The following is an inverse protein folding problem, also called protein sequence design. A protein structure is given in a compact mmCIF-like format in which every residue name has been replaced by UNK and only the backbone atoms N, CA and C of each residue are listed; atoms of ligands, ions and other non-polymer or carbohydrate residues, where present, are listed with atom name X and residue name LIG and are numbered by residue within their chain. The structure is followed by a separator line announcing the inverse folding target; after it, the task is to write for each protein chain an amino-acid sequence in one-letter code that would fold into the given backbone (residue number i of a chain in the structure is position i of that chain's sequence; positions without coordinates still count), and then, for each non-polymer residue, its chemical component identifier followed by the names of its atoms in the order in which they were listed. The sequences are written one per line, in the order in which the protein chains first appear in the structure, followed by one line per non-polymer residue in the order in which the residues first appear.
data_IF_196164071493
#
_entry.id   IF_196164071493
#
_cell.length_a   1.000
_cell.length_b   1.000
_cell.length_c   1.000
_cell.angle_alpha   90.00
_cell.angle_beta   90.00
_cell.angle_gamma   90.00
#
_symmetry.space_group_name_H-M   'P 1'
#
loop_
_entity.id
_entity.type
_entity.pdbx_description
1 polymer ?
#
# COMPACT_ATOMS: atom_id res chain seq x y z
N UNK A 1 5.21 3.10 -2.23
CA UNK A 1 5.29 3.88 -0.58
C UNK A 1 3.75 4.91 -1.25
N UNK A 2 2.98 5.24 -0.02
CA UNK A 2 1.68 6.09 0.15
C UNK A 2 2.81 7.40 0.42
N UNK A 3 2.46 8.82 -0.18
CA UNK A 3 2.72 9.98 0.09
C UNK A 3 1.76 10.86 0.32
N UNK A 4 1.59 11.66 1.46
CA UNK A 4 0.86 12.79 2.17
C UNK A 4 1.46 13.74 2.22
N UNK A 5 1.29 14.86 1.09
CA UNK A 5 1.66 16.07 0.95
C UNK A 5 1.18 17.26 1.46
N UNK A 6 1.81 17.93 2.64
CA UNK A 6 1.28 19.38 3.26
C UNK A 6 1.26 20.38 1.79
N UNK A 7 0.04 20.62 1.47
CA UNK A 7 -0.14 21.75 0.42
C UNK A 7 -0.34 23.00 0.77
N UNK A 8 -0.06 23.54 2.09
CA UNK A 8 0.21 25.24 2.73
C UNK A 8 1.75 25.47 1.69
N UNK A 9 1.71 26.70 0.84
CA UNK A 9 2.65 27.42 0.44
C UNK A 9 3.07 26.78 -0.83
N UNK A 10 4.62 26.29 -0.42
CA UNK A 10 5.07 25.83 -1.84
C UNK A 10 4.93 24.36 -2.21
N UNK A 11 3.90 23.62 -0.95
CA UNK A 11 3.54 22.46 -1.18
C UNK A 11 3.01 21.67 -1.92
N UNK A 12 1.85 22.52 -2.58
CA UNK A 12 0.73 22.24 -3.59
C UNK A 12 1.60 22.53 -4.71
N UNK A 13 2.67 23.31 -5.36
CA UNK A 13 3.75 22.68 -6.31
C UNK A 13 4.47 21.26 -6.68
N UNK A 14 4.48 21.11 -4.97
CA UNK A 14 5.26 19.85 -4.91
C UNK A 14 4.34 18.71 -5.63
N UNK A 15 3.20 18.79 -5.12
CA UNK A 15 1.98 18.14 -5.46
C UNK A 15 1.28 17.87 -6.36
N UNK A 16 1.67 18.75 -7.31
CA UNK A 16 1.30 19.12 -8.56
C UNK A 16 2.00 18.19 -10.00
N UNK A 17 2.84 18.87 -9.29
CA UNK A 17 4.67 17.90 -10.28
C UNK A 17 4.68 17.00 -10.38
N UNK A 18 4.70 15.79 -8.84
CA UNK A 18 4.29 14.53 -8.66
C UNK A 18 3.11 14.05 -8.92
N UNK A 19 1.91 14.74 -9.10
CA UNK A 19 0.91 14.10 -9.86
C UNK A 19 0.91 14.26 -11.44
N UNK A 20 1.04 15.40 -12.03
CA UNK A 20 0.92 15.52 -13.33
C UNK A 20 2.57 15.31 -14.13
N UNK A 21 3.53 15.74 -13.55
CA UNK A 21 5.09 15.71 -14.33
C UNK A 21 5.29 13.97 -13.98
N UNK A 22 5.10 13.32 -13.05
CA UNK A 22 5.85 12.40 -12.42
C UNK A 22 4.53 11.03 -12.11
N UNK A 23 3.54 11.61 -12.67
CA UNK A 23 2.39 10.59 -12.62
C UNK A 23 1.91 9.57 -11.51
N UNK A 24 2.55 9.95 -10.22
CA UNK A 24 2.90 8.95 -8.96
C UNK A 24 1.22 8.68 -8.31
N UNK A 25 1.16 7.44 -8.65
CA UNK A 25 -0.24 7.36 -8.81
C UNK A 25 -0.84 7.06 -7.15
N UNK A 26 -0.04 7.17 -5.78
CA UNK A 26 -0.13 6.97 -4.73
C UNK A 26 -0.33 8.11 -3.54
N UNK A 27 -0.65 9.33 -5.02
CA UNK A 27 -0.47 10.34 -3.64
C UNK A 27 -2.00 10.25 -2.74
N UNK A 28 -1.85 10.52 -1.47
CA UNK A 28 -2.89 10.69 -1.06
C UNK A 28 -3.38 12.11 -0.85
N UNK A 29 -5.21 11.60 -1.33
CA UNK A 29 -5.88 13.02 -1.58
C UNK A 29 -6.95 13.07 0.07
N UNK A 30 -7.21 14.43 0.21
CA UNK A 30 -7.54 15.03 1.36
C UNK A 30 -9.02 15.68 0.86
N UNK A 31 -10.13 15.32 1.37
CA UNK A 31 -11.12 16.50 0.97
C UNK A 31 -12.00 16.67 2.27
N UNK A 32 -12.63 18.25 1.91
CA UNK A 32 -13.25 18.85 3.08
C UNK A 32 -14.77 17.93 3.34
N UNK A 33 -15.20 17.29 4.22
CA UNK A 33 -16.31 17.03 4.78
C UNK A 33 -16.59 18.15 5.86
N UNK A 34 -17.83 19.37 5.44
CA UNK A 34 -18.47 19.64 6.47
C UNK A 34 -17.75 20.06 7.82
N UNK A 35 -18.52 19.69 8.86
CA UNK A 35 -17.42 20.17 9.94
C UNK A 35 -16.75 18.76 10.75
N UNK A 36 -17.21 17.78 9.95
CA UNK A 36 -15.32 16.66 10.41
C UNK A 36 -14.27 17.33 9.94
N UNK A 37 -14.00 18.31 8.85
CA UNK A 37 -12.88 19.12 8.59
C UNK A 37 -12.58 18.15 7.37
N UNK A 38 -10.52 17.83 7.52
CA UNK A 38 -10.30 17.29 6.35
C UNK A 38 -10.53 15.44 6.54
N UNK A 39 -10.66 15.02 5.80
CA UNK A 39 -10.60 13.42 5.56
C UNK A 39 -9.59 13.04 4.32
N UNK A 40 -9.41 12.04 4.66
CA UNK A 40 -8.54 11.45 3.34
C UNK A 40 -9.59 10.19 2.79
N UNK A 41 -9.44 10.59 1.88
CA UNK A 41 -10.34 9.36 0.45
C UNK A 41 -9.66 9.11 -1.00
N UNK A 42 -10.32 8.62 -1.71
CA UNK A 42 -9.96 8.51 -3.15
C UNK A 42 -10.43 9.57 -3.92
N UNK A 43 -10.17 10.84 -3.51
CA UNK A 43 -10.09 11.93 -4.79
C UNK A 43 -11.40 11.90 -5.65
N UNK A 44 -12.13 11.43 -5.64
CA UNK A 44 -13.41 11.25 -6.41
C UNK A 44 -14.66 12.66 -6.05
N UNK A 45 -14.21 12.97 -4.70
CA UNK A 45 -15.55 14.36 -4.60
C UNK A 45 -14.88 15.92 -5.41
N UNK A 46 -15.27 16.24 -5.72
CA UNK A 46 -15.27 17.88 -6.36
C UNK A 46 -14.51 18.96 -5.61
N UNK A 47 -14.34 18.02 -4.26
CA UNK A 47 -13.92 19.37 -3.16
C UNK A 47 -12.16 18.25 -3.04
N UNK A 48 -11.89 17.33 -3.28
CA UNK A 48 -10.76 16.93 -3.25
C UNK A 48 -9.51 17.54 -3.40
N UNK A 49 -8.27 17.88 -3.05
CA UNK A 49 -6.84 18.49 -3.30
C UNK A 49 -5.99 17.22 -3.02
N UNK A 50 -5.14 17.31 -4.14
CA UNK A 50 -3.56 16.73 -3.36
C UNK A 50 -3.07 16.79 -2.21
N UNK A 51 -3.08 15.90 -1.15
CA UNK A 51 -2.43 15.92 0.04
C UNK A 51 -3.68 17.20 1.18
N UNK A 52 -2.65 17.01 1.93
CA UNK A 52 -3.46 17.97 3.42
C UNK A 52 -3.45 19.53 3.24
N UNK A 53 -4.13 20.15 3.49
CA UNK A 53 -4.11 21.45 4.06
C UNK A 53 -3.94 21.43 5.62
N UNK A 54 -2.72 21.89 6.29
CA UNK A 54 -2.78 21.93 7.46
C UNK A 54 -3.57 23.33 7.96
N UNK A 55 -4.20 22.46 8.92
CA UNK A 55 -5.40 23.48 9.39
C UNK A 55 -4.97 23.58 10.94
N UNK A 56 -5.69 24.87 11.79
CA UNK A 56 -5.72 24.08 13.53
C UNK A 56 -6.29 23.20 14.07
N UNK A 57 -7.29 22.96 13.25
CA UNK A 57 -8.02 21.91 13.93
C UNK A 57 -7.28 20.06 13.45
N UNK A 58 -6.46 19.95 11.76
CA UNK A 58 -5.36 19.16 11.81
C UNK A 58 -4.32 19.35 12.85
N UNK A 59 -3.92 19.76 13.34
CA UNK A 59 -2.41 20.26 13.75
C UNK A 59 -2.98 19.79 15.22
N UNK A 60 -3.67 20.34 16.10
CA UNK A 60 -4.36 19.53 17.17
C UNK A 60 -4.73 18.23 17.41
N UNK A 61 -5.90 17.83 16.13
CA UNK A 61 -5.68 16.39 16.26
C UNK A 61 -4.61 15.02 15.88
N UNK A 62 -3.76 16.19 15.29
CA UNK A 62 -2.37 15.22 14.75
C UNK A 62 -1.48 15.13 16.35
N UNK A 63 -1.19 16.18 16.86
CA UNK A 63 -0.75 16.39 18.03
C UNK A 63 -1.27 15.23 19.10
N UNK A 64 -2.71 16.01 19.32
CA UNK A 64 -3.44 14.58 20.52
C UNK A 64 -3.05 13.30 19.94
N UNK A 65 -3.40 12.75 18.86
CA UNK A 65 -2.57 11.21 18.51
C UNK A 65 -1.21 11.10 18.33
N UNK A 66 -0.62 12.16 17.96
CA UNK A 66 0.73 11.81 18.32
C UNK A 66 1.42 11.17 19.64
N UNK A 67 0.99 11.98 20.50
CA UNK A 67 1.16 11.92 21.74
C UNK A 67 0.70 10.29 22.60
N UNK A 68 -0.45 10.10 21.84
CA UNK A 68 -1.22 9.17 22.21
C UNK A 68 -0.15 7.68 22.10
N UNK A 69 0.10 7.78 20.31
CA UNK A 69 0.97 6.73 20.13
C UNK A 69 1.93 6.75 20.67
N UNK A 70 2.97 7.55 21.38
CA UNK A 70 3.99 7.73 22.11
C UNK A 70 3.71 6.99 22.91
N UNK A 71 2.66 7.52 23.83
CA UNK A 71 2.47 6.85 25.31
C UNK A 71 1.91 5.79 25.22
N UNK A 72 1.07 5.55 24.25
CA UNK A 72 0.71 3.87 24.16
C UNK A 72 1.65 2.95 23.26
N UNK A 73 3.15 3.16 23.62
CA UNK A 73 4.12 2.35 22.62
C UNK A 73 3.82 2.32 21.54
N UNK A 74 3.06 2.77 20.78
CA UNK A 74 2.66 2.22 19.34
C UNK A 74 3.41 3.19 17.93
N UNK A 75 4.36 4.13 18.38
CA UNK A 75 5.26 5.00 17.17
C UNK A 75 6.78 4.75 18.40
N UNK A 76 7.05 3.70 17.15
CA UNK A 76 8.65 3.74 17.45
C UNK A 76 9.42 4.79 17.00
N UNK A 77 10.40 5.70 17.57
CA UNK A 77 10.90 6.84 17.00
C UNK A 77 12.82 6.80 17.27
N UNK A 78 13.50 6.35 16.75
CA UNK A 78 14.97 6.25 16.70
C UNK A 78 16.21 7.29 16.23
N UNK A 79 15.05 8.39 15.28
CA UNK A 79 15.44 9.14 14.74
C UNK A 79 16.02 10.07 15.63
N UNK A 80 17.59 10.58 15.66
CA UNK A 80 17.94 11.99 16.83
C UNK A 80 17.67 13.05 16.65
N UNK A 81 17.58 13.30 15.46
CA UNK A 81 17.18 14.66 14.88
C UNK A 81 15.23 14.97 15.23
N UNK A 82 14.70 13.79 15.22
CA UNK A 82 13.40 13.74 15.03
C UNK A 82 13.14 14.14 16.81
N UNK A 83 13.64 13.50 17.76
CA UNK A 83 13.62 13.58 19.19
C UNK A 83 14.20 14.92 19.82
N UNK A 84 14.95 15.36 19.02
CA UNK A 84 15.75 17.02 18.93
C UNK A 84 14.26 17.86 18.76
N UNK A 85 14.19 17.94 17.64
CA UNK A 85 12.96 18.68 17.44
C UNK A 85 11.75 18.42 18.08
N UNK A 86 10.99 16.97 18.78
CA UNK A 86 10.15 16.69 19.13
C UNK A 86 10.24 17.41 21.60
N UNK A 87 11.50 17.66 21.21
CA UNK A 87 11.77 18.20 22.75
C UNK A 87 11.48 19.76 22.93
N UNK A 88 11.74 20.41 22.10
CA UNK A 88 11.46 21.65 21.61
C UNK A 88 10.46 22.36 21.26
N UNK A 89 9.50 20.87 20.94
CA UNK A 89 8.09 21.62 20.42
C UNK A 89 7.17 21.52 21.76
N UNK A 90 6.10 22.83 21.66
CA UNK A 90 5.89 23.71 22.56
C UNK A 90 4.04 23.90 22.34
N UNK A 91 3.78 23.97 23.32
CA UNK A 91 2.44 24.56 23.42
C UNK A 91 2.28 25.97 23.28
N UNK A 92 2.12 26.42 22.33
CA UNK A 92 2.13 28.06 22.15
C UNK A 92 0.72 28.61 21.80
N UNK A 93 -0.18 29.42 22.91
CA UNK A 93 -1.56 29.71 23.11
C UNK A 93 -2.56 28.41 22.45
N UNK A 94 -3.28 28.53 21.77
CA UNK A 94 -3.78 27.91 20.80
C UNK A 94 -3.29 26.65 20.12
N UNK A 95 -1.85 26.53 19.24
CA UNK A 95 -1.16 26.43 18.34
C UNK A 95 0.22 25.58 19.03
N UNK A 96 0.85 24.67 18.22
CA UNK A 96 1.80 24.25 18.69
C UNK A 96 2.70 24.28 17.71
N UNK A 97 3.71 24.71 18.31
CA UNK A 97 5.14 25.42 17.04
C UNK A 97 6.33 25.46 18.23
N UNK A 98 7.71 25.17 17.26
CA UNK A 98 9.32 24.89 18.24
C UNK A 98 9.24 26.05 19.03
N UNK A 99 10.25 26.23 19.84
CA UNK A 99 10.83 27.56 20.57
C UNK A 99 11.58 28.04 19.71
N UNK A 100 11.78 29.07 19.87
CA UNK A 100 12.25 30.66 19.15
C UNK A 100 13.51 30.16 19.31
N UNK A 101 14.33 30.18 17.47
CA UNK A 101 15.29 29.54 17.19
C UNK A 101 15.68 28.00 17.00
N UNK A 102 14.12 27.03 17.14
CA UNK A 102 14.08 25.90 16.88
C UNK A 102 13.16 25.48 15.40
N UNK A 103 13.42 24.50 14.64
CA UNK A 103 12.66 24.23 13.91
C UNK A 103 11.73 22.30 14.50
N UNK A 104 10.92 22.93 13.32
CA UNK A 104 9.57 21.54 13.81
C UNK A 104 9.45 20.85 12.55
N UNK A 105 9.83 21.05 11.45
CA UNK A 105 9.39 20.17 10.44
C UNK A 105 9.35 18.71 10.29
N UNK A 106 10.40 18.06 10.75
CA UNK A 106 10.21 16.80 11.60
C UNK A 106 8.93 16.70 12.51
N UNK A 107 9.29 17.11 13.38
CA UNK A 107 8.02 17.12 14.08
C UNK A 107 6.39 17.41 14.15
N UNK A 108 6.43 18.10 12.81
CA UNK A 108 5.48 18.12 11.78
C UNK A 108 4.89 17.06 11.02
N UNK A 109 6.00 16.70 10.30
CA UNK A 109 5.93 15.03 9.45
C UNK A 109 5.32 13.99 10.43
N UNK A 110 5.41 14.34 11.69
CA UNK A 110 5.28 13.12 12.45
C UNK A 110 3.92 13.44 13.40
N UNK A 111 3.32 14.40 13.71
CA UNK A 111 2.15 15.22 13.67
C UNK A 111 0.69 14.93 12.60
N UNK A 112 1.12 14.68 10.91
CA UNK A 112 0.84 15.03 9.66
C UNK A 112 0.50 13.33 9.74
N UNK A 113 2.05 12.45 9.92
CA UNK A 113 1.73 10.71 10.00
C UNK A 113 0.40 10.25 11.19
N UNK A 114 0.25 11.17 12.63
CA UNK A 114 -0.69 10.36 13.55
C UNK A 114 -2.17 10.89 12.99
N UNK A 115 -1.89 12.18 12.79
CA UNK A 115 -3.62 12.47 12.02
C UNK A 115 -4.03 11.57 10.50
N UNK A 116 -3.05 10.85 9.72
CA UNK A 116 -3.13 10.05 9.21
C UNK A 116 -3.30 8.83 9.53
N UNK A 117 -2.89 7.73 10.49
CA UNK A 117 -3.06 6.79 10.65
C UNK A 117 -4.18 6.59 11.92
N UNK A 118 -5.11 7.54 11.69
CA UNK A 118 -6.59 7.32 12.04
C UNK A 118 -7.86 7.74 11.09
N UNK A 119 -6.97 7.88 10.32
CA UNK A 119 -8.22 8.06 8.92
C UNK A 119 -8.44 6.76 8.15
N UNK A 120 -10.33 6.15 8.33
CA UNK A 120 -10.90 5.26 7.71
C UNK A 120 -10.37 4.78 6.99
N UNK A 121 -10.34 5.40 5.60
CA UNK A 121 -9.77 4.98 4.20
C UNK A 121 -8.08 4.54 4.25
N UNK A 122 -7.38 5.20 5.22
CA UNK A 122 -5.44 4.92 5.53
C UNK A 122 -5.40 3.30 6.02
N UNK A 123 -6.34 3.18 7.29
CA UNK A 123 -6.80 1.70 7.86
C UNK A 123 -7.01 0.74 7.09
N UNK A 124 -8.17 0.91 6.21
CA UNK A 124 -8.49 -0.08 4.75
C UNK A 124 -7.30 -0.30 3.71
N UNK A 125 -6.34 0.90 3.39
CA UNK A 125 -5.65 0.60 2.37
C UNK A 125 -4.23 -0.17 3.28
N UNK A 126 -4.03 0.01 4.92
CA UNK A 126 -2.91 -1.08 5.41
C UNK A 126 -3.19 -1.97 5.91
N UNK A 127 -4.88 -2.48 5.80
CA UNK A 127 -5.31 -3.77 6.23
C UNK A 127 -4.42 -4.59 5.62
N UNK A 128 -3.84 -5.61 6.28
CA UNK A 128 -3.11 -6.85 5.79
C UNK A 128 -4.15 -7.67 5.74
N UNK A 129 -5.75 -8.01 5.79
CA UNK A 129 -6.45 -9.07 5.91
C UNK A 129 -7.45 -9.16 4.17
N UNK A 130 -7.56 -7.60 3.82
CA UNK A 130 -7.75 -7.03 2.55
C UNK A 130 -6.86 -7.12 1.42
N UNK A 131 -5.77 -6.80 1.56
CA UNK A 131 -4.60 -6.86 1.11
C UNK A 131 -4.69 -8.62 0.46
N UNK A 132 -4.64 -9.20 1.40
CA UNK A 132 -4.64 -10.82 1.28
C UNK A 132 -6.13 -11.36 0.61
N UNK A 133 -7.40 -11.00 0.93
CA UNK A 133 -8.25 -11.43 0.10
C UNK A 133 -8.56 -10.87 -1.22
N UNK A 134 -8.06 -9.39 -1.58
CA UNK A 134 -7.38 -9.24 -2.73
C UNK A 134 -6.24 -9.76 -3.61
N UNK A 135 -5.85 -10.44 -3.03
CA UNK A 135 -4.53 -11.03 -3.92
C UNK A 135 -5.45 -12.83 -3.91
N UNK A 136 -5.69 -13.25 -3.24
CA UNK A 136 -6.42 -14.64 -3.59
C UNK A 136 -7.69 -14.29 -4.26
N UNK A 137 -8.77 -13.59 -4.47
CA UNK A 137 -9.48 -12.97 -5.31
C UNK A 137 -8.87 -12.78 -6.73
N UNK A 138 -7.72 -12.04 -6.75
CA UNK A 138 -6.97 -12.20 -8.23
C UNK A 138 -6.36 -12.85 -8.66
N UNK A 139 -6.08 -14.22 -7.87
CA UNK A 139 -5.31 -15.59 -7.99
C UNK A 139 -6.46 -16.42 -8.10
N UNK A 140 -7.42 -16.40 -7.92
CA UNK A 140 -8.46 -17.36 -8.30
C UNK A 140 -8.82 -16.83 -9.90
N UNK A 141 -9.33 -15.66 -10.08
CA UNK A 141 -9.72 -15.10 -11.11
C UNK A 141 -8.86 -15.48 -12.75
N UNK A 142 -7.12 -15.43 -12.23
CA UNK A 142 -6.05 -16.04 -12.90
C UNK A 142 -5.85 -17.46 -13.25
N UNK A 143 -6.49 -17.84 -11.99
CA UNK A 143 -6.78 -19.64 -12.30
C UNK A 143 -7.81 -20.29 -13.38
N UNK A 144 -8.93 -19.08 -13.19
CA UNK A 144 -10.13 -19.93 -13.57
C UNK A 144 -10.07 -18.84 -15.37
N UNK A 145 -9.32 -17.98 -15.46
CA UNK A 145 -8.86 -17.79 -16.98
C UNK A 145 -8.36 -18.49 -17.69
N UNK A 146 -7.41 -19.19 -17.12
CA UNK A 146 -6.46 -20.68 -17.88
C UNK A 146 -6.91 -21.02 -17.78
N UNK A 147 -8.03 -21.86 -17.17
CA UNK A 147 -8.64 -23.25 -17.19
C UNK A 147 -8.84 -23.52 -19.01
N UNK A 148 -9.44 -22.21 -19.64
CA UNK A 148 -9.21 -22.87 -21.27
C UNK A 148 -8.19 -23.20 -22.12
N UNK A 149 -7.03 -22.72 -21.59
CA UNK A 149 -5.65 -22.86 -22.12
C UNK A 149 -5.15 -24.33 -22.55
N UNK A 150 -5.95 -25.23 -21.17
CA UNK A 150 -5.49 -26.54 -21.15
C UNK A 150 -6.19 -27.67 -22.33
N UNK A 151 -7.31 -27.21 -22.85
CA UNK A 151 -8.10 -27.18 -23.82
C UNK A 151 -7.64 -27.07 -24.93
N UNK A 152 -6.99 -26.12 -24.98
CA UNK A 152 -6.13 -25.74 -26.74
C UNK A 152 -5.36 -26.44 -27.15
N UNK A 153 -4.51 -26.64 -26.06
CA UNK A 153 -2.79 -27.70 -26.07
C UNK A 153 -3.81 -29.07 -26.10
N UNK A 154 -4.52 -29.60 -25.58
CA UNK A 154 -5.26 -30.99 -25.73
C UNK A 154 -5.71 -31.23 -27.77
N UNK A 155 -6.34 -29.94 -27.95
CA UNK A 155 -6.55 -30.33 -29.65
C UNK A 155 -5.34 -29.54 -30.33
N UNK A 156 -4.68 -29.48 -30.08
CA UNK A 156 -3.15 -29.25 -30.92
C UNK A 156 -2.37 -30.25 -31.20
N UNK A 157 -2.25 -31.13 -29.55
CA UNK A 157 -1.21 -32.24 -29.78
C UNK A 157 -1.97 -33.70 -30.46
N UNK A 158 -3.72 -33.81 -30.48
CA UNK A 158 -3.59 -34.51 -31.56
C UNK A 158 -3.79 -34.56 -32.64
N UNK A 159 -3.26 -33.52 -33.28
CA UNK A 159 -3.17 -33.11 -34.83
C UNK A 159 -1.50 -33.69 -34.98
N UNK A 160 -0.19 -33.68 -34.19
CA UNK A 160 0.93 -33.56 -34.17
C UNK A 160 1.21 -35.30 -33.92
N UNK A 161 0.12 -36.42 -33.76
CA UNK A 161 0.19 -37.77 -33.48
C UNK A 161 0.10 -38.17 -34.83
N UNK A 162 -0.34 -37.86 -35.70
CA UNK A 162 -0.72 -39.25 -37.48
C UNK A 162 1.13 -39.11 -38.30
N UNK A 163 2.38 -38.67 -37.28
CA UNK A 163 3.09 -39.32 -37.98
C UNK A 163 4.11 -40.98 -37.73
N UNK A 164 3.91 -41.36 -36.06
CA UNK A 164 4.10 -42.61 -36.20
C UNK A 164 3.68 -43.64 -35.36
N UNK A 165 2.87 -44.78 -35.36
CA UNK A 165 1.76 -45.03 -34.24
C UNK A 165 2.22 -45.35 -33.12
N UNK A 166 3.49 -45.83 -33.43
CA UNK A 166 4.28 -46.60 -31.82
C UNK A 166 5.35 -45.34 -31.02
N UNK A 167 5.68 -44.53 -31.69
CA UNK A 167 6.83 -43.99 -30.68
C UNK A 167 6.31 -42.69 -30.41
N UNK A 168 5.50 -41.71 -31.46
CA UNK A 168 4.77 -41.10 -31.34
C UNK A 168 3.52 -41.00 -29.68
N UNK A 169 2.96 -41.51 -29.36
CA UNK A 169 2.05 -41.57 -28.27
C UNK A 169 2.86 -42.20 -27.50
N UNK A 170 3.26 -43.01 -26.82
CA UNK A 170 4.60 -43.20 -25.84
C UNK A 170 5.34 -41.56 -25.73
N UNK A 171 5.75 -41.27 -26.37
CA UNK A 171 6.47 -40.21 -26.17
C UNK A 171 5.94 -39.00 -26.02
N UNK A 172 4.24 -38.25 -26.26
CA UNK A 172 3.58 -37.44 -25.75
C UNK A 172 2.89 -37.87 -24.62
N UNK A 173 2.53 -39.11 -24.19
CA UNK A 173 1.91 -39.73 -22.96
C UNK A 173 2.82 -39.34 -22.18
N UNK A 174 4.91 -39.62 -22.01
CA UNK A 174 6.06 -39.50 -21.17
C UNK A 174 5.72 -37.93 -20.84
N UNK A 175 5.67 -37.64 -21.91
CA UNK A 175 6.20 -35.36 -21.95
C UNK A 175 5.07 -35.01 -20.83
N UNK A 176 3.70 -35.78 -20.80
CA UNK A 176 2.15 -34.87 -20.05
C UNK A 176 2.37 -35.78 -18.80
N UNK A 177 2.99 -36.82 -18.44
CA UNK A 177 3.21 -37.53 -17.19
C UNK A 177 4.32 -36.62 -16.61
N UNK A 178 5.28 -36.44 -17.03
CA UNK A 178 6.65 -36.12 -16.89
C UNK A 178 6.09 -34.33 -15.99
N UNK A 179 5.32 -33.82 -16.74
CA UNK A 179 5.23 -32.44 -16.61
C UNK A 179 4.11 -31.97 -15.40
N UNK A 180 3.21 -33.24 -15.36
CA UNK A 180 2.53 -33.44 -14.37
C UNK A 180 2.97 -33.77 -13.10
N UNK A 181 4.32 -34.66 -13.12
CA UNK A 181 4.64 -35.08 -11.96
C UNK A 181 5.90 -34.25 -11.22
N UNK A 182 6.35 -33.05 -12.17
CA UNK A 182 7.17 -32.11 -11.99
C UNK A 182 6.29 -30.96 -11.63
N UNK A 183 4.93 -30.75 -11.70
CA UNK A 183 4.10 -29.73 -11.00
C UNK A 183 3.22 -30.83 -9.47
N UNK A 184 3.56 -31.54 -9.16
CA UNK A 184 2.94 -32.05 -8.01
C UNK A 184 4.29 -32.19 -6.99
N UNK A 185 5.45 -32.33 -7.98
CA UNK A 185 7.06 -32.62 -6.76
C UNK A 185 6.98 -30.86 -6.71
N UNK A 186 6.82 -29.61 -7.57
CA UNK A 186 7.43 -28.84 -6.86
C UNK A 186 6.41 -28.24 -5.93
N UNK A 187 5.32 -28.73 -5.91
CA UNK A 187 4.20 -28.31 -4.71
C UNK A 187 4.14 -28.82 -3.80
N UNK A 188 4.80 -30.03 -3.88
CA UNK A 188 5.23 -30.53 -2.11
C UNK A 188 6.92 -30.06 -1.91
N UNK A 189 7.60 -29.72 -2.88
CA UNK A 189 8.94 -29.07 -2.37
C UNK A 189 8.45 -27.72 -1.64
N UNK A 190 8.00 -27.14 -2.30
CA UNK A 190 7.06 -25.59 -1.28
C UNK A 190 6.48 -25.78 -0.47
N UNK A 191 5.68 -26.96 0.12
CA UNK A 191 5.11 -26.92 1.21
C UNK A 191 5.67 -27.59 2.51
N UNK A 192 7.17 -28.43 1.71
CA UNK A 192 8.23 -29.03 3.06
C UNK A 192 8.99 -27.59 3.01
N UNK A 193 9.39 -27.01 2.51
CA UNK A 193 10.08 -25.63 3.05
C UNK A 193 9.66 -24.58 4.20
N UNK A 194 8.15 -24.43 3.74
CA UNK A 194 7.45 -23.87 5.43
C UNK A 194 7.64 -23.93 6.34
N UNK A 195 7.69 -25.50 6.57
CA UNK A 195 7.55 -25.93 7.67
C UNK A 195 8.78 -26.39 8.37
N UNK A 196 9.77 -25.60 8.64
CA UNK A 196 11.01 -25.83 9.27
C UNK A 196 11.61 -23.83 9.14
N UNK A 197 11.14 -23.66 9.97
CA UNK A 197 11.65 -22.08 10.70
C UNK A 197 10.65 -21.61 12.36
#
# INVERSE_FOLDING_TARGET
AYILIEVNDIGGQVADIMQFDLEYENLLMCAMRGRAGQIVGQGFSHKSQMGIKMTTTVKKTGCSNLKALIEDDKLLINDYDIIAELTTFIQKKQSFEAEEGCNDDLAMCLVIYAWLVVQPYFKELTSDDIRKRLFEDQREAIEEDMAPFGFILDGIDDETVTVDEKTGEEKVMKNIKTTIILREEAAKVSLNDLGRN
#
